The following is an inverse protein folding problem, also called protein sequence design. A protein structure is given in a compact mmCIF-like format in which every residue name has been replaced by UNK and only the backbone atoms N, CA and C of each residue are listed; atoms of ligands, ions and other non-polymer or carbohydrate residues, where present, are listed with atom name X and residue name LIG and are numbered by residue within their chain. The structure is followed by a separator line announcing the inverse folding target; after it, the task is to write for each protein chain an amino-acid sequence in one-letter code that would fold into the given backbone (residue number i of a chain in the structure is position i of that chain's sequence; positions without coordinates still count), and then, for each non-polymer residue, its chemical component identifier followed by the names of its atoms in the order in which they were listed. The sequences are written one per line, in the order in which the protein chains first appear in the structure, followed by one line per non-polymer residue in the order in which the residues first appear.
data_IF_488648043654
#
_entry.id   IF_488648043654
#
_cell.length_a   1.000
_cell.length_b   1.000
_cell.length_c   1.000
_cell.angle_alpha   90.00
_cell.angle_beta   90.00
_cell.angle_gamma   90.00
#
_symmetry.space_group_name_H-M   'P 1'
#
loop_
_entity.id
_entity.type
_entity.pdbx_description
1 polymer ?
#
# COMPACT_ATOMS: atom_id res chain seq x y z
N UNK A 1 -25.46 6.68 -9.12
CA UNK A 1 -24.02 6.41 -9.17
C UNK A 1 -23.37 6.89 -9.86
N UNK A 2 -22.02 7.18 -10.33
CA UNK A 2 -21.73 7.39 -11.32
C UNK A 2 -21.62 6.64 -12.37
N UNK A 3 -21.23 5.62 -12.47
CA UNK A 3 -21.59 4.62 -13.47
C UNK A 3 -23.00 4.48 -14.09
N UNK A 4 -23.87 5.07 -13.49
CA UNK A 4 -25.02 4.99 -14.28
C UNK A 4 -24.85 6.21 -15.82
N UNK A 5 -23.96 7.25 -15.95
CA UNK A 5 -23.78 7.64 -16.99
C UNK A 5 -23.17 6.73 -18.30
N UNK A 6 -23.02 5.58 -18.00
CA UNK A 6 -22.27 4.11 -19.15
C UNK A 6 -23.33 3.19 -19.31
N UNK A 7 -24.26 3.09 -18.04
CA UNK A 7 -24.93 1.67 -18.00
C UNK A 7 -26.15 2.29 -18.26
N UNK A 8 -27.51 3.49 -17.75
CA UNK A 8 -28.62 4.12 -17.84
C UNK A 8 -28.75 4.34 -18.85
N UNK A 9 -30.57 4.29 -19.49
CA UNK A 9 -30.70 4.94 -20.49
C UNK A 9 -30.58 3.99 -22.06
N UNK A 10 -31.76 3.94 -23.29
CA UNK A 10 -31.27 3.69 -24.19
C UNK A 10 -30.27 3.48 -25.60
N UNK A 11 -29.81 4.80 -25.36
CA UNK A 11 -28.40 5.74 -25.75
C UNK A 11 -27.49 4.91 -25.13
N UNK A 12 -27.49 4.87 -24.30
CA UNK A 12 -26.29 3.74 -23.84
C UNK A 12 -25.94 2.32 -23.92
N UNK A 13 -26.64 1.63 -24.86
CA UNK A 13 -26.43 0.51 -25.31
C UNK A 13 -25.07 -0.14 -26.08
N UNK A 14 -24.83 0.96 -26.70
CA UNK A 14 -23.21 0.65 -27.23
C UNK A 14 -22.65 0.20 -25.69
N UNK A 15 -22.44 1.13 -24.81
CA UNK A 15 -21.56 0.80 -23.52
C UNK A 15 -21.56 -0.45 -23.19
N UNK A 16 -23.03 -0.84 -22.89
CA UNK A 16 -23.48 -2.32 -22.29
C UNK A 16 -23.43 -3.22 -23.16
N UNK A 17 -23.01 -2.87 -24.21
CA UNK A 17 -22.80 -3.98 -25.60
C UNK A 17 -21.23 -4.69 -25.39
N UNK A 18 -20.73 -3.47 -25.18
CA UNK A 18 -18.78 -3.71 -24.61
C UNK A 18 -18.56 -4.06 -23.12
N UNK A 19 -19.61 -3.69 -22.23
CA UNK A 19 -19.47 -3.96 -21.27
C UNK A 19 -19.51 -5.85 -20.86
N UNK A 20 -20.23 -5.90 -21.45
CA UNK A 20 -21.11 -7.38 -21.62
C UNK A 20 -19.89 -8.43 -22.36
N UNK A 21 -19.57 -7.87 -23.54
CA UNK A 21 -18.27 -8.75 -24.66
C UNK A 21 -17.00 -8.83 -23.43
N UNK A 22 -16.98 -7.84 -22.37
CA UNK A 22 -15.29 -8.29 -21.31
C UNK A 22 -15.74 -9.46 -20.38
N UNK A 23 -16.89 -10.36 -20.55
CA UNK A 23 -17.26 -11.30 -19.77
C UNK A 23 -17.40 -10.93 -18.13
N UNK A 24 -16.69 -9.94 -17.54
CA UNK A 24 -17.19 -9.15 -16.25
C UNK A 24 -18.56 -8.95 -15.58
N UNK A 25 -19.83 -8.13 -16.75
CA UNK A 25 -21.20 -8.98 -16.62
C UNK A 25 -21.83 -9.67 -17.11
N UNK A 26 -22.41 -10.74 -15.80
CA UNK A 26 -22.81 -11.56 -15.49
C UNK A 26 -24.45 -11.86 -16.24
N UNK A 27 -25.17 -10.85 -16.00
CA UNK A 27 -26.85 -10.61 -15.97
C UNK A 27 -27.09 -9.27 -15.67
N UNK A 28 -28.49 -8.96 -16.55
CA UNK A 28 -28.98 -7.62 -16.47
C UNK A 28 -28.52 -7.05 -15.06
N UNK A 29 -28.87 -7.57 -13.88
CA UNK A 29 -28.82 -6.93 -12.59
C UNK A 29 -27.31 -6.57 -12.36
N UNK A 30 -26.68 -6.66 -12.75
CA UNK A 30 -25.36 -6.42 -12.58
C UNK A 30 -25.01 -4.70 -13.30
N UNK A 31 -26.45 -4.21 -13.93
CA UNK A 31 -25.83 -2.84 -14.47
C UNK A 31 -26.53 -1.95 -13.19
N UNK A 32 -27.63 -2.74 -12.26
CA UNK A 32 -27.80 -1.72 -10.87
C UNK A 32 -27.11 -1.92 -10.36
N UNK A 33 -25.96 -2.39 -9.86
CA UNK A 33 -24.89 -2.65 -8.90
C UNK A 33 -23.89 -1.30 -9.15
N UNK A 34 -22.80 -1.28 -8.27
CA UNK A 34 -22.07 -0.14 -8.25
C UNK A 34 -20.80 -1.36 -8.92
N UNK A 35 -20.47 0.17 -9.77
CA UNK A 35 -18.66 -0.54 -10.86
C UNK A 35 -17.53 0.01 -9.56
N UNK A 36 -16.98 -1.32 -9.54
CA UNK A 36 -15.86 -1.15 -8.13
C UNK A 36 -14.29 -1.43 -9.33
N UNK A 37 -13.76 -0.90 -9.70
CA UNK A 37 -12.28 -0.85 -9.76
C UNK A 37 -11.30 -1.00 -9.18
N UNK A 38 -10.92 -2.29 -9.27
CA UNK A 38 -9.53 -3.01 -8.55
C UNK A 38 -8.14 -2.40 -9.54
N UNK A 39 -7.32 -1.68 -8.87
CA UNK A 39 -6.18 -0.89 -9.42
C UNK A 39 -5.18 -1.86 -8.74
N UNK A 40 -4.71 -2.91 -9.89
CA UNK A 40 -3.51 -3.66 -9.08
C UNK A 40 -2.37 -3.24 -9.83
N UNK A 41 -1.07 -3.12 -8.84
CA UNK A 41 0.43 -3.28 -9.50
C UNK A 41 1.00 -4.64 -9.90
N UNK A 42 0.32 -5.47 -10.05
CA UNK A 42 0.80 -6.79 -9.88
C UNK A 42 1.99 -6.61 -11.43
N UNK A 43 3.20 -6.98 -10.87
CA UNK A 43 4.22 -7.56 -11.98
C UNK A 43 5.31 -8.47 -11.73
N UNK A 44 5.69 -9.31 -12.34
CA UNK A 44 6.49 -10.26 -12.15
C UNK A 44 8.25 -9.20 -11.76
N UNK A 45 8.16 -9.27 -12.45
CA UNK A 45 9.47 -7.95 -11.94
C UNK A 45 9.91 -7.91 -10.55
N UNK A 46 8.69 -7.61 -8.78
CA UNK A 46 8.91 -7.02 -7.86
C UNK A 46 9.00 -8.15 -7.19
N UNK A 47 9.45 -8.45 -6.39
CA UNK A 47 8.58 -9.67 -4.84
C UNK A 47 8.07 -8.90 -4.05
N UNK A 48 7.70 -8.09 -3.54
CA UNK A 48 6.50 -7.31 -3.00
C UNK A 48 4.81 -7.59 -4.07
N UNK A 49 5.19 -7.48 -5.30
CA UNK A 49 4.43 -7.79 -6.50
C UNK A 49 3.94 -9.00 -7.06
N UNK A 50 4.61 -9.91 -6.90
CA UNK A 50 4.23 -10.90 -7.71
C UNK A 50 3.04 -11.87 -7.66
N UNK A 51 2.71 -12.15 -6.01
CA UNK A 51 2.00 -12.72 -5.60
C UNK A 51 0.02 -11.85 -5.63
N UNK A 52 0.21 -10.16 -6.00
CA UNK A 52 -0.63 -9.39 -6.24
C UNK A 52 -1.51 -9.76 -7.28
N UNK A 53 -1.60 -10.45 -7.72
CA UNK A 53 -2.36 -11.19 -8.78
C UNK A 53 -3.55 -12.05 -8.51
N UNK A 54 -3.16 -12.94 -6.99
CA UNK A 54 -4.15 -13.84 -6.59
C UNK A 54 -4.54 -12.76 -5.45
N UNK A 55 -3.96 -11.66 -4.71
CA UNK A 55 -4.79 -10.92 -4.15
C UNK A 55 -6.29 -10.11 -4.88
N UNK A 56 -5.97 -9.72 -6.38
CA UNK A 56 -6.57 -9.11 -6.95
C UNK A 56 -8.21 -9.62 -7.23
N UNK A 57 -7.75 -11.73 -7.38
CA UNK A 57 -8.89 -12.23 -7.71
C UNK A 57 -9.63 -12.22 -6.55
N UNK A 58 -8.87 -12.35 -5.10
CA UNK A 58 -9.52 -12.53 -3.99
C UNK A 58 -10.22 -10.94 -3.72
N UNK A 59 -10.10 -10.15 -3.82
CA UNK A 59 -10.24 -8.68 -3.67
C UNK A 59 -11.64 -8.52 -5.07
N UNK A 60 -11.78 -8.98 -6.03
CA UNK A 60 -13.07 -9.20 -6.87
C UNK A 60 -14.28 -10.48 -6.59
N UNK A 61 -13.59 -11.24 -5.68
CA UNK A 61 -14.36 -12.46 -5.38
C UNK A 61 -15.04 -11.05 -4.04
N UNK A 62 -14.83 -10.89 -3.11
CA UNK A 62 -15.12 -10.12 -2.23
C UNK A 62 -15.99 -9.32 -2.69
N UNK A 63 -15.83 -7.99 -3.25
CA UNK A 63 -16.20 -6.84 -4.05
C UNK A 63 -17.86 -7.91 -4.99
N UNK A 64 -17.95 -8.79 -5.61
CA UNK A 64 -18.75 -9.72 -6.03
C UNK A 64 -20.00 -9.80 -4.76
N UNK A 65 -19.34 -10.83 -4.48
CA UNK A 65 -20.33 -11.54 -2.80
C UNK A 65 -21.12 -10.22 -2.50
N UNK A 66 -20.12 -9.50 -1.99
CA UNK A 66 -20.75 -7.43 -0.82
C UNK A 66 -21.84 -7.16 -2.03
N UNK A 67 -21.99 -7.48 -3.18
CA UNK A 67 -22.88 -6.81 -4.69
C UNK A 67 -22.33 -5.69 -5.68
N UNK A 68 -21.45 -5.72 -5.79
CA UNK A 68 -20.67 -4.84 -6.73
C UNK A 68 -20.37 -5.63 -7.80
N UNK A 69 -19.67 -4.76 -9.08
CA UNK A 69 -19.04 -5.36 -10.49
C UNK A 69 -17.28 -5.08 -10.35
N UNK A 70 -16.97 -6.02 -9.82
CA UNK A 70 -15.67 -5.28 -9.72
C UNK A 70 -14.97 -5.72 -11.56
N UNK A 71 -14.25 -4.62 -11.79
CA UNK A 71 -13.36 -4.49 -12.86
C UNK A 71 -11.94 -4.12 -12.77
N UNK A 72 -10.70 -5.23 -12.67
CA UNK A 72 -9.31 -4.60 -12.54
C UNK A 72 -8.73 -4.25 -13.72
N UNK A 73 -8.12 -3.54 -13.45
CA UNK A 73 -6.88 -2.99 -14.37
C UNK A 73 -5.40 -3.13 -13.80
N UNK A 74 -4.35 -3.05 -14.47
CA UNK A 74 -2.99 -3.12 -13.98
C UNK A 74 -2.54 -1.66 -14.23
N UNK A 75 -1.77 -1.04 -13.24
CA UNK A 75 -0.72 -0.06 -13.65
C UNK A 75 0.37 -0.64 -13.38
N UNK A 76 1.79 0.60 -13.80
CA UNK A 76 3.24 0.08 -14.03
C UNK A 76 3.56 -0.08 -12.74
N UNK A 77 4.63 -0.66 -12.37
CA UNK A 77 6.14 -1.02 -11.22
C UNK A 77 7.45 -0.78 -11.71
N UNK A 78 7.74 -0.06 -10.51
CA UNK A 78 9.00 0.13 -10.60
C UNK A 78 10.16 -0.32 -8.98
N UNK A 79 10.69 -1.07 -9.01
CA UNK A 79 11.55 -1.78 -7.95
C UNK A 79 12.73 -0.89 -7.35
N UNK A 80 12.77 -0.22 -6.52
CA UNK A 80 13.91 0.55 -6.39
C UNK A 80 15.09 -0.23 -5.84
N UNK A 81 15.35 -1.44 -5.64
CA UNK A 81 15.96 -2.30 -5.08
C UNK A 81 16.73 -2.69 -6.52
N UNK A 82 15.80 -2.96 -7.30
CA UNK A 82 16.72 -3.75 -8.83
C UNK A 82 17.02 -2.60 -9.41
N UNK A 83 16.47 -0.97 -9.35
CA UNK A 83 16.88 0.21 -9.94
C UNK A 83 17.85 0.54 -9.19
N UNK A 84 18.45 0.02 -8.09
CA UNK A 84 19.48 0.97 -7.55
C UNK A 84 21.09 0.29 -8.11
N UNK A 85 21.34 1.99 -8.06
CA UNK A 85 22.59 1.66 -8.42
C UNK A 85 23.56 1.74 -9.60
N UNK A 86 22.17 1.88 -10.58
CA UNK A 86 22.36 1.96 -11.81
C UNK A 86 21.45 3.15 -12.39
N UNK A 87 21.21 3.84 -13.70
CA UNK A 87 20.68 4.23 -14.34
C UNK A 87 18.81 4.14 -14.23
N UNK A 88 18.10 2.78 -14.35
CA UNK A 88 17.39 2.60 -13.95
C UNK A 88 16.51 3.36 -12.51
N UNK A 89 17.32 3.72 -11.70
CA UNK A 89 16.82 4.54 -10.87
C UNK A 89 16.28 6.05 -10.39
N UNK A 90 16.38 6.72 -11.93
CA UNK A 90 15.71 7.97 -12.38
C UNK A 90 14.44 7.64 -12.98
N UNK A 91 13.97 6.49 -13.17
CA UNK A 91 12.60 6.07 -13.08
C UNK A 91 11.66 5.93 -12.26
N UNK A 92 12.51 5.57 -11.14
CA UNK A 92 11.65 5.48 -9.42
C UNK A 92 10.48 6.60 -8.99
N UNK A 93 11.14 7.86 -8.82
CA UNK A 93 10.11 8.88 -8.54
C UNK A 93 9.18 9.00 -9.29
N UNK A 94 9.22 9.27 -10.55
CA UNK A 94 8.73 9.50 -11.73
C UNK A 94 7.10 8.47 -11.75
N UNK A 95 7.44 7.56 -11.54
CA UNK A 95 6.71 6.40 -12.06
C UNK A 95 5.30 6.78 -10.31
N UNK A 96 5.56 7.34 -9.31
CA UNK A 96 4.82 7.99 -8.39
C UNK A 96 3.66 8.59 -9.07
N UNK A 97 3.63 9.40 -10.06
CA UNK A 97 2.97 10.30 -10.87
C UNK A 97 2.23 9.67 -11.91
N UNK A 98 2.83 8.62 -12.61
CA UNK A 98 2.45 7.84 -13.71
C UNK A 98 1.46 7.08 -13.34
N UNK A 99 1.80 6.36 -11.84
CA UNK A 99 0.58 5.44 -10.97
C UNK A 99 -0.53 5.97 -11.00
N UNK A 100 -0.54 7.46 -10.18
CA UNK A 100 -1.40 8.19 -9.95
C UNK A 100 -2.56 8.62 -10.93
N UNK A 101 -1.69 9.62 -12.41
CA UNK A 101 -2.18 10.10 -13.40
C UNK A 101 -3.04 8.89 -14.20
N UNK A 102 -2.34 7.19 -14.06
CA UNK A 102 -2.96 5.89 -14.99
C UNK A 102 -4.34 5.43 -14.35
N UNK A 103 -4.44 5.45 -12.67
CA UNK A 103 -5.41 5.02 -11.94
C UNK A 103 -6.38 6.31 -12.39
N UNK A 104 -6.38 7.79 -11.89
CA UNK A 104 -7.42 8.86 -12.19
C UNK A 104 -7.82 8.48 -13.29
N UNK A 105 -7.30 8.32 -14.87
CA UNK A 105 -7.37 8.12 -16.03
C UNK A 105 -8.61 6.97 -16.18
N UNK A 106 -8.31 6.21 -15.73
CA UNK A 106 -9.52 4.83 -16.01
C UNK A 106 -10.55 4.88 -15.17
N UNK A 107 -10.41 5.33 -13.74
CA UNK A 107 -11.55 5.61 -13.41
C UNK A 107 -12.59 6.62 -13.85
N UNK A 108 -11.90 7.99 -14.35
CA UNK A 108 -12.62 9.42 -14.87
C UNK A 108 -13.46 8.70 -16.12
N UNK A 109 -12.56 7.94 -17.27
CA UNK A 109 -13.13 7.93 -18.63
C UNK A 109 -13.85 6.22 -18.21
N UNK A 110 -13.75 5.37 -17.20
CA UNK A 110 -14.57 4.54 -17.17
C UNK A 110 -16.02 5.03 -16.28
N UNK A 111 -16.10 5.78 -15.29
CA UNK A 111 -17.17 6.06 -14.55
C UNK A 111 -16.89 5.58 -13.13
N UNK A 112 -15.92 4.74 -12.67
CA UNK A 112 -16.11 4.10 -11.55
C UNK A 112 -16.93 4.43 -10.33
N UNK A 113 -17.96 3.90 -9.43
CA UNK A 113 -18.32 4.62 -8.76
C UNK A 113 -17.12 4.20 -7.34
N UNK A 114 -16.34 3.44 -6.81
CA UNK A 114 -15.14 3.17 -6.30
C UNK A 114 -13.68 2.35 -6.70
N UNK A 115 -12.94 2.69 -5.90
CA UNK A 115 -12.15 1.71 -6.27
C UNK A 115 -10.89 0.88 -4.97
N UNK A 116 -10.67 -0.34 -5.20
CA UNK A 116 -9.84 -0.97 -4.77
C UNK A 116 -7.95 -0.68 -5.37
N UNK A 117 -7.19 0.17 -4.21
CA UNK A 117 -5.69 0.07 -4.63
C UNK A 117 -4.89 -1.03 -4.50
N UNK A 118 -4.46 -1.60 -4.62
CA UNK A 118 -3.50 -2.95 -4.61
C UNK A 118 -2.47 -2.29 -4.95
N UNK A 119 -1.21 -2.24 -3.96
CA UNK A 119 0.30 -1.99 -4.40
C UNK A 119 1.20 -3.01 -2.96
N UNK A 120 2.50 -2.43 -2.99
CA UNK A 120 3.34 -3.08 -2.06
C UNK A 120 4.96 -2.59 -2.04
N UNK A 121 5.62 -1.33 -2.90
CA UNK A 121 6.89 -1.46 -3.15
C UNK A 121 6.56 0.68 -3.01
N UNK A 122 7.89 1.03 -2.85
CA UNK A 122 8.43 2.63 -2.49
C UNK A 122 7.76 3.58 -3.16
N UNK A 123 7.49 3.52 -4.47
CA UNK A 123 6.77 4.65 -4.72
C UNK A 123 5.41 4.43 -5.11
N UNK A 124 5.11 2.70 -5.89
CA UNK A 124 3.84 2.13 -5.94
C UNK A 124 2.59 3.00 -4.97
N UNK A 125 2.78 2.74 -3.85
CA UNK A 125 1.74 2.56 -2.76
C UNK A 125 1.81 4.38 -2.71
N UNK A 126 2.86 5.33 -2.36
CA UNK A 126 2.13 6.23 -2.65
C UNK A 126 1.72 6.76 -3.65
N UNK A 127 1.91 6.17 -4.97
CA UNK A 127 1.56 6.68 -5.89
C UNK A 127 -0.36 6.78 -5.83
N UNK A 128 -0.41 5.06 -5.82
CA UNK A 128 -1.99 4.70 -5.40
C UNK A 128 -2.78 5.73 -4.34
N UNK A 129 -2.06 6.08 -3.06
CA UNK A 129 -2.65 6.85 -2.52
C UNK A 129 -3.25 8.23 -2.91
N UNK A 130 -1.99 9.02 -3.28
CA UNK A 130 -2.09 10.08 -4.55
C UNK A 130 -3.26 9.94 -5.30
N UNK A 131 -3.57 9.03 -6.16
CA UNK A 131 -4.55 8.68 -6.87
C UNK A 131 -5.96 8.73 -6.10
N UNK A 132 -5.70 8.40 -5.19
CA UNK A 132 -7.44 8.01 -4.13
C UNK A 132 -7.68 8.93 -3.96
N UNK A 133 -6.87 10.23 -3.28
CA UNK A 133 -7.18 11.32 -2.69
C UNK A 133 -7.63 11.99 -3.86
N UNK A 134 -6.86 11.99 -4.74
CA UNK A 134 -6.76 13.19 -6.29
C UNK A 134 -8.58 12.54 -6.76
N UNK A 135 -8.86 11.23 -7.32
CA UNK A 135 -9.60 11.29 -7.76
C UNK A 135 -11.37 11.59 -6.96
N UNK A 136 -11.19 11.35 -5.79
CA UNK A 136 -11.74 11.49 -4.06
C UNK A 136 -13.46 10.64 -4.89
N UNK A 137 -12.98 9.97 -5.08
CA UNK A 137 -14.71 8.61 -4.74
C UNK A 137 -14.18 7.52 -4.32
N UNK A 138 -14.82 6.85 -2.94
CA UNK A 138 -14.80 6.11 -2.69
C UNK A 138 -13.60 5.13 -2.96
N UNK A 139 -12.87 4.59 -1.57
CA UNK A 139 -11.29 4.25 -2.09
C UNK A 139 -10.95 3.48 -0.76
N UNK A 140 -10.27 1.98 -0.94
CA UNK A 140 -9.49 1.52 0.22
C UNK A 140 -8.24 1.24 -0.49
N UNK A 141 -7.33 1.22 0.55
CA UNK A 141 -5.92 0.76 0.09
C UNK A 141 -5.93 -0.39 0.98
N UNK A 142 -5.02 -1.34 0.09
CA UNK A 142 -4.84 -2.91 0.75
C UNK A 142 -3.18 -3.18 -0.03
N UNK A 143 -2.53 -3.42 1.21
CA UNK A 143 -0.95 -3.74 0.88
C UNK A 143 -0.66 -5.29 0.61
N UNK A 144 0.29 -5.36 -0.34
CA UNK A 144 0.70 -7.06 -0.27
C UNK A 144 1.38 -7.68 0.45
N UNK A 145 1.62 -6.91 1.76
CA UNK A 145 2.25 -7.05 3.40
C UNK A 145 3.66 -7.48 2.80
N UNK A 146 4.05 -7.12 4.39
CA UNK A 146 5.89 -7.20 3.97
C UNK A 146 6.52 -9.07 3.57
N UNK A 147 7.49 -8.97 3.41
CA UNK A 147 8.16 -10.28 3.17
C UNK A 147 8.71 -10.75 4.47
N UNK A 148 8.88 -12.15 5.29
CA UNK A 148 9.39 -12.49 6.20
C UNK A 148 11.02 -12.31 5.98
N UNK A 149 11.60 -12.29 7.31
CA UNK A 149 13.00 -11.96 7.66
C UNK A 149 14.09 -13.99 7.00
N UNK A 150 15.09 -13.38 6.36
CA UNK A 150 15.69 -14.61 6.01
C UNK A 150 16.00 -15.39 7.32
N UNK A 151 17.15 -16.77 7.76
CA UNK A 151 17.66 -16.91 8.40
C UNK A 151 18.88 -18.11 7.59
N UNK A 152 19.83 -17.72 8.80
CA UNK A 152 21.28 -18.30 7.93
C UNK A 152 20.93 -20.01 8.89
N UNK A 153 21.78 -20.93 8.70
CA UNK A 153 21.32 -21.77 9.36
C UNK A 153 22.12 -22.07 10.80
N UNK A 154 22.73 -20.74 11.14
CA UNK A 154 23.08 -20.54 12.88
C UNK A 154 22.23 -20.23 13.17
N UNK A 155 20.70 -19.84 12.46
CA UNK A 155 19.72 -19.03 13.34
C UNK A 155 19.96 -17.57 12.65
N UNK A 156 21.17 -16.79 12.63
CA UNK A 156 21.03 -15.34 12.31
C UNK A 156 19.69 -14.74 11.38
N UNK A 157 19.36 -13.41 11.92
CA UNK A 157 18.26 -13.25 10.76
C UNK A 157 19.05 -12.49 9.41
N UNK A 158 18.95 -12.52 9.00
CA UNK A 158 19.25 -11.93 7.29
C UNK A 158 18.16 -11.00 6.50
N UNK A 159 18.58 -9.95 5.52
CA UNK A 159 17.56 -9.59 5.01
C UNK A 159 18.34 -8.49 4.06
N UNK A 160 17.63 -7.69 2.70
CA UNK A 160 18.29 -7.29 1.51
C UNK A 160 19.38 -6.09 2.35
N UNK A 161 19.49 -5.76 3.21
CA UNK A 161 20.14 -4.95 3.98
C UNK A 161 21.46 -5.98 4.42
N UNK A 162 21.58 -7.02 4.91
CA UNK A 162 22.77 -7.96 5.19
C UNK A 162 23.41 -8.22 3.76
N UNK A 163 22.43 -8.49 2.61
CA UNK A 163 23.49 -8.37 1.32
C UNK A 163 23.88 -7.53 0.91
N UNK A 164 23.81 -6.09 0.95
CA UNK A 164 24.53 -4.77 0.77
C UNK A 164 25.55 -5.15 1.71
N UNK A 165 25.44 -5.20 2.67
CA UNK A 165 26.22 -5.56 4.08
C UNK A 165 27.37 -6.48 3.21
N UNK A 166 27.21 -7.98 2.81
CA UNK A 166 28.07 -8.49 2.50
C UNK A 166 28.21 -8.62 1.26
N UNK A 167 28.20 -7.01 0.31
CA UNK A 167 28.84 -7.22 -0.97
C UNK A 167 29.84 -6.16 -0.41
N UNK A 168 29.86 -5.43 0.50
CA UNK A 168 30.70 -4.44 0.91
C UNK A 168 31.71 -5.63 1.83
N UNK A 169 31.71 -6.54 2.20
CA UNK A 169 32.28 -7.11 2.93
C UNK A 169 33.39 -8.28 2.21
N UNK A 170 32.68 -8.60 1.05
CA UNK A 170 33.34 -9.38 -0.10
C UNK A 170 34.24 -8.50 -0.74
N UNK A 171 33.99 -7.02 -1.32
CA UNK A 171 35.06 -6.16 -1.96
C UNK A 171 36.23 -6.12 -0.61
N UNK A 172 35.44 -6.03 0.45
CA UNK A 172 37.03 -6.23 1.48
C UNK A 172 38.08 -7.35 1.74
N UNK A 173 37.28 -8.51 0.74
CA UNK A 173 38.06 -9.48 1.18
C UNK A 173 37.82 -10.65 2.63
N UNK A 174 36.44 -10.14 3.38
CA UNK A 174 36.32 -10.52 4.48
C UNK A 174 35.15 -12.00 4.33
N UNK A 175 34.60 -12.23 2.78
CA UNK A 175 34.01 -13.22 3.29
C UNK A 175 34.01 -13.48 1.38
N UNK A 176 34.13 -14.91 1.42
CA UNK A 176 34.29 -15.55 0.20
C UNK A 176 33.17 -15.81 -0.56
N UNK A 177 33.20 -15.78 -2.15
CA UNK A 177 32.20 -16.26 -3.02
C UNK A 177 30.68 -17.24 -2.29
N UNK A 178 31.39 -18.08 -1.87
CA UNK A 178 30.14 -19.08 -0.82
C UNK A 178 29.17 -18.39 0.04
N UNK A 179 29.95 -17.41 1.08
CA UNK A 179 29.64 -16.82 2.30
C UNK A 179 28.50 -15.84 1.42
N UNK A 180 29.16 -15.19 0.58
CA UNK A 180 28.18 -13.83 -0.38
C UNK A 180 26.67 -14.54 -0.85
N UNK A 181 26.90 -15.98 -1.74
CA UNK A 181 26.12 -16.81 -2.09
C UNK A 181 25.06 -17.50 -1.21
N UNK A 182 25.78 -17.40 -0.01
CA UNK A 182 24.24 -17.99 1.00
C UNK A 182 23.82 -16.83 1.69
N UNK A 183 24.24 -15.53 1.86
CA UNK A 183 23.54 -14.17 1.72
C UNK A 183 22.89 -13.67 0.66
N UNK A 184 22.94 -13.86 -0.65
CA UNK A 184 22.44 -13.99 -1.84
C UNK A 184 21.15 -14.39 -1.85
N UNK A 185 20.77 -16.11 -1.08
CA UNK A 185 19.71 -17.18 -1.39
C UNK A 185 19.11 -16.32 -0.25
N UNK A 186 19.46 -16.05 1.10
CA UNK A 186 18.65 -15.97 2.37
C UNK A 186 18.51 -14.95 2.61
N UNK A 187 17.99 -13.64 1.72
CA UNK A 187 18.11 -12.36 2.33
C UNK A 187 16.92 -11.90 1.78
N UNK A 188 16.30 -13.00 0.93
CA UNK A 188 15.10 -12.13 0.52
C UNK A 188 14.01 -13.77 0.32
N UNK A 189 13.49 -14.31 1.16
CA UNK A 189 13.40 -15.46 1.49
C UNK A 189 11.99 -15.66 0.35
N UNK A 190 11.24 -14.83 0.36
CA UNK A 190 9.41 -14.88 0.46
C UNK A 190 9.07 -14.07 -0.48
N UNK A 191 8.04 -14.08 -1.44
CA UNK A 191 7.24 -12.86 -1.42
C UNK A 191 6.74 -11.81 -0.66
N UNK A 192 6.78 -10.59 -1.07
CA UNK A 192 6.08 -9.42 0.11
C UNK A 192 7.11 -8.23 -0.50
N UNK A 193 7.17 -7.07 0.24
CA UNK A 193 7.87 -5.96 0.66
C UNK A 193 9.22 -6.10 1.58
N UNK A 194 10.04 -5.24 1.68
CA UNK A 194 11.17 -5.53 2.55
C UNK A 194 10.68 -6.10 4.20
N UNK A 195 11.81 -6.89 4.34
CA UNK A 195 10.93 -7.80 5.94
C UNK A 195 11.93 -6.31 6.71
N UNK A 196 12.30 -5.26 6.70
CA UNK A 196 12.60 -4.62 7.47
C UNK A 196 11.28 -3.12 7.60
N UNK A 197 11.91 -1.92 8.01
CA UNK A 197 10.99 -0.76 8.01
C UNK A 197 11.77 0.42 7.21
N UNK A 198 11.60 0.13 5.40
CA UNK A 198 11.93 0.67 4.46
C UNK A 198 10.60 1.52 4.35
N UNK A 199 10.78 2.24 3.28
CA UNK A 199 9.93 3.20 2.47
C UNK A 199 8.91 2.38 1.99
N UNK A 200 8.64 1.03 1.33
CA UNK A 200 7.42 0.54 1.63
C UNK A 200 6.37 0.11 2.30
N UNK A 201 7.50 -0.60 3.78
CA UNK A 201 6.74 -0.15 4.90
C UNK A 201 6.16 0.78 5.37
N UNK A 202 7.17 1.40 5.66
CA UNK A 202 6.58 2.62 6.42
C UNK A 202 5.58 3.56 5.74
N UNK A 203 5.30 3.13 4.05
CA UNK A 203 4.03 4.04 3.43
C UNK A 203 2.65 2.98 3.74
N UNK A 204 2.64 1.69 3.61
CA UNK A 204 2.01 1.01 4.25
C UNK A 204 1.56 0.93 5.49
N UNK A 205 2.16 1.40 6.52
CA UNK A 205 2.13 1.68 7.87
C UNK A 205 1.02 3.15 7.84
N UNK A 206 1.63 3.80 7.31
CA UNK A 206 1.10 5.05 7.05
C UNK A 206 -0.14 5.40 6.19
N UNK A 207 -0.32 3.81 5.72
CA UNK A 207 -1.28 4.28 4.71
C UNK A 207 -3.19 3.94 5.82
N UNK A 208 -2.82 3.21 6.50
CA UNK A 208 -3.28 2.62 8.33
C UNK A 208 -3.82 3.98 8.81
N UNK A 209 -2.67 4.52 9.32
CA UNK A 209 -2.73 6.54 10.45
C UNK A 209 -3.45 7.27 9.57
N UNK A 210 -3.69 6.98 8.50
CA UNK A 210 -4.04 8.06 7.48
C UNK A 210 -5.97 7.37 6.95
N UNK A 211 -6.18 6.27 7.46
CA UNK A 211 -7.58 5.71 7.52
C UNK A 211 -7.74 5.33 5.95
N UNK A 212 -7.07 5.12 5.38
CA UNK A 212 -7.28 4.96 4.34
C UNK A 212 -7.16 3.22 3.73
N UNK A 213 -6.79 2.47 4.77
CA UNK A 213 -6.42 1.00 5.20
C UNK A 213 -6.85 0.61 6.35
N UNK A 214 -7.94 -0.90 6.00
CA UNK A 214 -7.76 -1.63 7.27
C UNK A 214 -7.06 -2.19 8.33
N UNK A 215 -6.58 -1.62 9.51
CA UNK A 215 -5.95 -2.29 10.47
C UNK A 215 -4.89 -3.35 10.27
N UNK A 216 -3.33 -3.51 10.59
CA UNK A 216 -3.02 -5.05 9.56
C UNK A 216 -2.21 -4.96 8.33
N UNK A 217 -2.96 -3.48 7.51
CA UNK A 217 -2.53 -3.47 6.01
C UNK A 217 -1.14 -3.17 6.43
N UNK A 218 -0.20 -2.52 7.25
CA UNK A 218 1.00 -2.64 7.28
C UNK A 218 1.81 -3.09 8.17
N UNK A 219 1.61 -4.53 8.74
CA UNK A 219 2.05 -5.41 9.63
C UNK A 219 2.00 -6.70 9.35
N UNK A 220 0.67 -7.48 8.97
CA UNK A 220 0.68 -8.78 8.31
C UNK A 220 1.77 -9.11 6.92
N UNK A 221 2.34 -10.11 7.28
CA UNK A 221 3.13 -10.55 6.25
C UNK A 221 2.61 -10.98 4.85
N UNK A 222 2.97 -11.13 3.97
CA UNK A 222 2.18 -11.31 2.39
C UNK A 222 2.21 -13.14 2.70
N UNK A 223 2.79 -13.74 3.40
CA UNK A 223 2.80 -15.14 3.28
C UNK A 223 1.77 -15.78 4.22
N UNK A 224 1.10 -14.48 5.34
CA UNK A 224 0.09 -14.97 6.55
C UNK A 224 -0.97 -15.17 5.77
N UNK A 225 -1.80 -16.06 5.98
CA UNK A 225 -3.65 -16.44 6.00
C UNK A 225 -4.35 -14.99 5.58
N UNK A 226 -3.92 -14.31 7.12
CA UNK A 226 -4.62 -12.90 7.45
C UNK A 226 -4.94 -12.08 6.87
N UNK A 227 -3.80 -12.45 5.79
CA UNK A 227 -3.38 -11.29 4.56
C UNK A 227 -4.62 -11.53 3.35
N UNK A 228 -4.85 -12.30 2.93
CA UNK A 228 -5.81 -12.87 1.95
C UNK A 228 -7.35 -12.13 2.89
N UNK A 229 -7.51 -12.74 3.82
CA UNK A 229 -8.52 -12.34 4.71
C UNK A 229 -9.16 -10.61 4.43
N UNK A 230 -7.46 -9.72 4.93
CA UNK A 230 -8.07 -8.33 4.71
C UNK A 230 -7.71 -7.76 3.69
N UNK A 231 -7.86 -8.64 2.88
CA UNK A 231 -8.27 -8.40 1.33
C UNK A 231 -9.87 -8.24 0.93
N UNK A 232 -10.03 -9.45 1.23
CA UNK A 232 -11.64 -9.89 1.50
C UNK A 232 -12.35 -8.53 2.05
N UNK A 233 -12.36 -8.49 3.33
CA UNK A 233 -12.69 -7.70 3.85
C UNK A 233 -12.70 -6.30 3.29
N UNK A 234 -11.25 -5.71 2.51
CA UNK A 234 -11.70 -4.54 2.19
C UNK A 234 -12.52 -4.59 0.79
N UNK A 235 -12.35 -5.64 0.43
CA UNK A 235 -13.24 -5.81 -1.32
C UNK A 235 -15.11 -5.70 -0.40
N UNK A 236 -15.00 -6.18 0.52
CA UNK A 236 -16.26 -5.98 1.19
C UNK A 236 -17.06 -4.66 1.39
N UNK A 237 -15.74 -3.64 1.98
CA UNK A 237 -15.45 -2.75 3.05
C UNK A 237 -16.04 -1.52 1.44
N UNK A 238 -15.88 -1.62 -0.14
CA UNK A 238 -15.56 -0.74 -0.72
C UNK A 238 -17.35 -0.18 -0.80
N UNK A 239 -17.77 -1.55 -1.09
CA UNK A 239 -19.15 -1.12 -1.10
C UNK A 239 -19.98 -0.46 -0.23
N UNK A 240 -20.05 -1.40 0.73
CA UNK A 240 -20.24 -0.31 2.28
C UNK A 240 -19.95 1.32 2.24
N UNK A 241 -18.50 1.80 1.75
CA UNK A 241 -18.19 3.09 1.69
C UNK A 241 -18.75 3.97 0.43
N UNK A 242 -18.93 3.16 -0.95
CA UNK A 242 -19.60 3.28 -1.84
C UNK A 242 -21.40 3.79 -1.58
N UNK A 243 -22.22 2.77 -0.73
CA UNK A 243 -23.32 3.67 -0.20
C UNK A 243 -23.50 4.45 0.91
N UNK A 244 -22.31 4.41 1.97
CA UNK A 244 -21.87 6.20 2.53
C UNK A 244 -21.85 6.94 1.55
N UNK A 245 -21.19 6.78 0.69
CA UNK A 245 -20.95 8.16 0.12
C UNK A 245 -19.70 8.69 0.66
N UNK A 246 -18.74 7.74 1.48
CA UNK A 246 -17.87 7.84 2.40
C UNK A 246 -16.37 8.05 1.30
N UNK A 247 -15.52 9.16 1.10
CA UNK A 247 -14.65 9.68 0.24
C UNK A 247 -13.11 9.66 0.93
N UNK A 248 -11.95 9.23 0.38
CA UNK A 248 -11.03 9.61 0.45
C UNK A 248 -10.40 11.27 1.59
N UNK A 249 -11.46 11.99 0.83
CA UNK A 249 -10.81 13.59 1.57
C UNK A 249 -11.96 13.94 2.75
N UNK A 250 -12.70 13.03 2.71
CA UNK A 250 -13.67 12.73 3.98
C UNK A 250 -12.81 12.01 5.24
N UNK A 251 -11.88 11.75 5.18
CA UNK A 251 -11.03 10.64 5.76
C UNK A 251 -9.80 11.32 6.40
N UNK A 252 -8.86 12.15 5.21
CA UNK A 252 -7.67 12.34 4.92
C UNK A 252 -7.96 14.00 5.45
N UNK A 253 -7.83 13.99 6.52
CA UNK A 253 -7.52 15.99 6.97
C UNK A 253 -6.34 15.92 6.99
N UNK A 254 -6.20 17.23 8.31
CA UNK A 254 -5.29 17.85 8.58
C UNK A 254 -4.43 17.13 10.24
N UNK A 255 -5.60 16.42 10.70
CA UNK A 255 -5.54 15.60 11.76
C UNK A 255 -4.94 14.39 11.77
N UNK A 256 -5.55 13.61 10.73
CA UNK A 256 -4.94 12.31 9.94
C UNK A 256 -3.36 12.61 9.13
N UNK A 257 -2.93 13.37 8.58
CA UNK A 257 -1.72 13.63 8.55
C UNK A 257 -0.82 13.85 9.84
N UNK A 258 -1.17 14.48 10.68
CA UNK A 258 -0.46 14.44 11.78
C UNK A 258 -0.10 13.34 12.51
N UNK A 259 -1.54 12.49 13.09
CA UNK A 259 -1.61 11.48 13.13
C UNK A 259 -0.28 10.49 12.29
N UNK A 260 -0.48 10.49 10.87
CA UNK A 260 0.73 9.77 10.00
C UNK A 260 1.87 9.97 10.47
N UNK A 261 2.17 10.88 10.96
CA UNK A 261 3.47 11.60 11.00
C UNK A 261 3.92 11.43 12.43
N UNK A 262 2.97 10.94 13.01
CA UNK A 262 2.48 10.65 14.76
C UNK A 262 3.75 9.05 14.70
N UNK A 263 2.92 8.66 14.02
CA UNK A 263 3.47 6.50 13.95
C UNK A 263 4.39 6.82 12.85
N UNK A 264 5.08 7.54 11.84
CA UNK A 264 5.86 7.30 11.59
C UNK A 264 7.22 7.69 12.13
N UNK A 265 7.32 8.78 12.87
CA UNK A 265 8.47 9.50 13.94
C UNK A 265 8.50 8.12 14.85
N UNK A 266 7.60 7.63 15.48
CA UNK A 266 7.15 6.59 16.89
C UNK A 266 7.67 5.19 16.38
N UNK A 267 7.87 4.92 14.85
CA UNK A 267 8.41 3.35 14.61
C UNK A 267 9.66 3.92 13.66
N UNK A 268 10.03 4.92 13.49
CA UNK A 268 11.27 4.65 12.58
C UNK A 268 11.31 4.92 11.29
N UNK A 269 10.41 5.11 10.65
CA UNK A 269 9.71 5.14 9.31
C UNK A 269 11.16 5.59 8.10
N UNK A 270 11.34 5.92 6.90
CA UNK A 270 11.96 6.17 6.22
C UNK A 270 11.82 7.47 5.97
N UNK A 271 13.36 8.58 5.61
CA UNK A 271 12.83 9.96 5.46
C UNK A 271 12.33 9.95 4.14
N UNK A 272 11.53 9.12 3.10
CA UNK A 272 10.87 8.83 2.22
C UNK A 272 9.48 9.64 2.22
N UNK A 273 9.13 9.00 3.74
CA UNK A 273 7.67 9.07 3.88
C UNK A 273 7.36 10.73 4.44
N UNK A 274 8.33 11.41 4.37
CA UNK A 274 7.90 13.04 4.29
C UNK A 274 7.82 13.75 2.52
N UNK A 275 8.61 13.31 2.32
CA UNK A 275 8.23 13.55 0.88
C UNK A 275 6.70 13.12 -0.15
N UNK A 276 6.59 11.93 0.49
CA UNK A 276 5.60 11.22 -0.11
C UNK A 276 4.43 11.71 0.38
N UNK A 277 3.95 11.49 1.99
CA UNK A 277 2.93 11.99 2.65
C UNK A 277 3.02 13.48 2.78
N UNK A 278 3.54 14.58 2.10
CA UNK A 278 3.30 15.86 1.53
C UNK A 278 2.46 15.61 0.34
N UNK A 279 3.09 15.07 -0.45
CA UNK A 279 2.35 14.64 -1.86
C UNK A 279 0.94 14.39 -1.56
N UNK A 280 0.48 13.51 -0.95
CA UNK A 280 -0.62 13.26 -0.37
C UNK A 280 -1.46 14.15 0.16
N UNK A 281 -1.13 14.88 0.58
CA UNK A 281 -1.72 16.25 1.47
C UNK A 281 -1.72 17.04 0.55
N UNK A 282 -0.98 17.26 -0.66
CA UNK A 282 -0.81 18.53 -1.60
C UNK A 282 -2.20 17.99 -2.50
N UNK A 283 -2.66 16.42 -3.07
CA UNK A 283 -3.38 16.14 -3.64
C UNK A 283 -4.80 16.17 -2.73
N UNK A 284 -4.68 15.64 -1.57
CA UNK A 284 -5.79 15.99 -0.85
C UNK A 284 -6.49 17.61 -0.63
N UNK A 285 -5.41 18.47 -0.82
CA UNK A 285 -6.01 19.62 -1.01
C UNK A 285 -5.49 20.54 0.92
N UNK A 286 -4.54 19.58 1.38
CA UNK A 286 -4.39 20.12 3.30
C UNK A 286 -3.12 20.60 2.67
N UNK A 287 -3.15 21.97 3.37
CA UNK A 287 -1.64 22.65 4.11
C UNK A 287 -0.64 21.93 4.75
N UNK A 288 -0.07 21.77 4.63
CA UNK A 288 0.91 21.21 5.48
C UNK A 288 2.52 21.46 5.02
N UNK A 289 3.26 21.63 5.87
CA UNK A 289 4.52 22.02 6.08
C UNK A 289 5.57 21.53 6.51
N UNK A 290 6.55 21.78 6.44
CA UNK A 290 7.53 20.91 7.10
C UNK A 290 8.06 21.41 8.66
N UNK A 291 7.52 23.04 8.98
CA UNK A 291 8.07 23.58 10.38
C UNK A 291 6.91 22.77 11.48
N UNK A 292 5.98 22.49 10.95
CA UNK A 292 5.09 21.77 11.77
C UNK A 292 5.14 20.60 11.93
N UNK A 293 5.77 19.40 10.92
CA UNK A 293 7.01 18.23 10.69
C UNK A 293 7.54 18.38 12.25
N UNK A 294 8.85 19.53 12.19
CA UNK A 294 9.48 19.47 13.02
C UNK A 294 9.06 19.92 14.50
N UNK A 295 8.20 20.37 14.46
CA UNK A 295 7.63 20.70 16.12
C UNK A 295 6.70 19.78 16.53
N UNK A 296 6.16 18.55 15.96
CA UNK A 296 6.04 16.85 15.70
C UNK A 296 6.97 15.91 16.53
N UNK A 297 8.23 16.21 15.32
CA UNK A 297 9.22 15.68 15.94
C UNK A 297 10.08 15.64 17.35
N UNK A 298 9.48 16.96 17.97
CA UNK A 298 10.21 17.09 19.00
C UNK A 298 9.87 16.58 20.61
N UNK A 299 8.07 16.15 19.76
CA UNK A 299 7.27 15.49 20.92
C UNK A 299 7.13 14.18 21.33
N UNK A 300 7.22 13.39 19.31
CA UNK A 300 7.11 11.91 19.61
C UNK A 300 8.42 11.39 19.82
N UNK A 301 8.27 9.81 20.22
CA UNK A 301 9.78 9.02 21.20
C UNK A 301 9.64 8.75 19.95
N UNK A 302 10.88 8.10 19.55
CA UNK A 302 10.71 7.25 18.90
C UNK A 302 11.10 5.28 19.52
N UNK A 303 10.05 4.87 18.97
CA UNK A 303 9.56 3.65 20.26
C UNK A 303 10.06 2.15 19.05
N UNK A 304 9.82 2.35 18.07
CA UNK A 304 10.51 1.31 17.08
C UNK A 304 11.82 0.94 16.90
N UNK A 305 12.59 -0.02 17.22
CA UNK A 305 13.75 -0.16 16.59
C UNK A 305 13.53 -1.36 15.84
N UNK A 306 13.24 -1.10 14.04
CA UNK A 306 13.14 -2.32 13.37
C UNK A 306 14.35 -2.23 11.89
N UNK A 307 14.50 -3.20 11.42
CA UNK A 307 15.73 -3.39 10.62
C UNK A 307 15.50 -2.13 9.44
N UNK A 308 16.60 -1.12 9.03
CA UNK A 308 18.03 -1.22 9.18
C UNK A 308 18.72 -1.14 10.63
N UNK A 309 17.51 0.08 11.68
CA UNK A 309 18.27 0.30 12.63
C UNK A 309 18.76 -0.69 13.91
N UNK A 310 18.37 -1.87 13.76
CA UNK A 310 18.48 -3.08 14.06
C UNK A 310 18.77 -4.44 13.56
N UNK A 311 19.47 -5.23 13.72
CA UNK A 311 19.59 -6.53 13.11
C UNK A 311 18.46 -7.79 13.53
N UNK A 312 17.86 -7.60 14.38
CA UNK A 312 17.40 -8.84 15.19
C UNK A 312 15.41 -8.73 15.17
N UNK A 313 15.15 -7.51 14.57
CA UNK A 313 13.85 -6.85 14.79
C UNK A 313 13.33 -6.52 13.24
N UNK A 314 12.38 -7.32 12.44
CA UNK A 314 11.50 -7.30 11.35
C UNK A 314 10.33 -7.19 11.78
N UNK A 315 9.34 -6.96 10.27
CA UNK A 315 8.37 -6.58 10.49
C UNK A 315 7.11 -7.84 11.01
N UNK A 316 7.78 -8.99 10.74
CA UNK A 316 6.99 -10.13 11.42
C UNK A 316 7.10 -9.59 13.15
N UNK A 317 7.85 -9.02 14.08
CA UNK A 317 8.00 -8.75 15.22
C UNK A 317 7.11 -7.36 15.54
N UNK A 318 7.21 -6.64 14.74
CA UNK A 318 5.75 -5.26 14.84
C UNK A 318 4.43 -6.11 14.40
N UNK A 319 4.39 -7.19 13.90
CA UNK A 319 2.57 -7.74 13.70
C UNK A 319 2.78 -8.20 14.76
N UNK A 320 3.92 -8.97 15.94
CA UNK A 320 3.53 -9.84 16.82
C UNK A 320 3.70 -9.42 18.37
N UNK A 321 3.67 -8.15 17.72
CA UNK A 321 4.10 -6.69 19.00
C UNK A 321 2.39 -6.04 18.98
N UNK A 322 1.69 -6.54 17.96
CA UNK A 322 0.00 -5.89 17.41
C UNK A 322 0.12 -4.62 16.42
N UNK A 323 1.07 -4.49 15.34
CA UNK A 323 1.17 -3.49 14.64
C UNK A 323 1.03 -2.13 14.82
N UNK A 324 0.63 -1.55 13.77
CA UNK A 324 0.31 -0.16 13.72
C UNK A 324 -0.42 0.17 14.93
N UNK A 325 -1.77 -0.49 15.42
CA UNK A 325 -2.77 0.34 16.64
C UNK A 325 -2.04 0.17 17.53
N UNK A 326 -0.78 -0.70 17.80
CA UNK A 326 -0.13 -1.16 19.35
C UNK A 326 0.62 0.39 19.52
N UNK A 327 1.61 0.73 18.53
CA UNK A 327 2.31 1.77 18.14
C UNK A 327 1.93 2.82 18.22
N UNK A 328 0.64 3.35 17.45
CA UNK A 328 -0.20 4.84 18.13
C UNK A 328 -1.07 4.73 19.63
N UNK A 329 -1.53 3.26 20.03
CA UNK A 329 -1.67 2.87 21.54
C UNK A 329 -0.71 3.70 21.97
N UNK A 330 0.67 3.36 22.28
CA UNK A 330 1.89 3.85 22.86
C UNK A 330 2.17 5.23 23.12
N UNK A 331 2.08 5.71 21.93
CA UNK A 331 2.15 7.36 21.39
C UNK A 331 0.95 8.05 21.81
N UNK A 332 -0.40 7.66 22.00
CA UNK A 332 -1.51 8.34 22.43
C UNK A 332 -1.71 9.47 23.10
N UNK A 333 -1.20 9.91 23.85
CA UNK A 333 -0.90 10.57 24.51
C UNK A 333 0.20 12.36 23.37
N UNK A 334 0.46 11.75 22.32
CA UNK A 334 0.85 13.12 21.33
C UNK A 334 0.77 13.44 20.11
N UNK A 335 -0.53 12.55 19.95
CA UNK A 335 -1.25 12.76 18.45
C UNK A 335 -3.09 13.13 19.05
N UNK A 336 -3.48 13.63 18.20
CA UNK A 336 -4.89 13.91 18.18
C UNK A 336 -5.45 12.04 18.19
N UNK A 337 -6.97 12.15 18.78
CA UNK A 337 -7.98 10.84 18.49
C UNK A 337 -8.05 10.87 17.21
N UNK A 338 -7.92 9.41 16.79
CA UNK A 338 -7.52 8.79 15.23
C UNK A 338 -9.51 9.01 14.94
N UNK A 339 -10.06 9.71 14.20
CA UNK A 339 -11.37 9.76 13.71
C UNK A 339 -11.68 8.46 12.68
N UNK A 340 -10.27 7.78 12.75
CA UNK A 340 -10.38 6.95 10.99
C UNK A 340 -10.49 5.83 11.25
N UNK A 341 -9.97 5.22 12.68
CA UNK A 341 -10.21 3.82 13.10
C UNK A 341 -11.96 2.95 13.08
N UNK A 342 -12.87 4.03 12.67
CA UNK A 342 -13.98 4.04 13.50
C UNK A 342 -14.74 3.55 11.95
N UNK A 343 -14.30 4.35 11.17
CA UNK A 343 -14.64 4.73 9.59
C UNK A 343 -14.26 3.79 8.47
N UNK A 344 -13.28 2.78 8.71
CA UNK A 344 -12.47 1.90 7.55
C UNK A 344 -13.19 0.54 7.99
#
# INVERSE_FOLDING_TARGET
MRSDTIKLGFEHAPHRSLLRATGVIRDESDFEKPFVGIANSYIDLIPGHVHLQDLGKAAKEAVRDAGGVPFEFNTIGVDDGIAMGHIGMRYSLPSRELIADSVETVVEAHRLDGVVCIANCDKIVPGMLMAMVRVNIPAIFVSGGPMKAGRTPSGDRVDLISVFEGVGKYKAGKIDDNQLKELENLGCPTCGSCSGMFTANSMNCLAEALGLALPGNGSILAVDNRREKLVKKAGEQIVALIEQDLKPRDIVDRDAILNSFCLDMAMGGSTNTVLHTLAIAKEAEIEFDLAQLNSLASKVPYLCKVSPATKNVHMEDVDAAGGVPAILNAVSYTHLTLPTSDLV
#
